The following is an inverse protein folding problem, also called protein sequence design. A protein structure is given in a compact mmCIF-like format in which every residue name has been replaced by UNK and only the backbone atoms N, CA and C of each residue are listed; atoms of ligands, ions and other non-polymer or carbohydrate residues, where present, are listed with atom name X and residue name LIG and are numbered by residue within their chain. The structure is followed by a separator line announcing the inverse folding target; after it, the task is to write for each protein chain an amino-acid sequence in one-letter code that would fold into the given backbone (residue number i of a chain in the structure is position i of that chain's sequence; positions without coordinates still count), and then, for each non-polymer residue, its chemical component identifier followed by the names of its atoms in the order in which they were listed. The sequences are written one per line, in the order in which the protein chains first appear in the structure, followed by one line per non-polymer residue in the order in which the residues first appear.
data_IF_818927703592
#
_entry.id   IF_818927703592
#
_cell.length_a   1.000
_cell.length_b   1.000
_cell.length_c   1.000
_cell.angle_alpha   90.00
_cell.angle_beta   90.00
_cell.angle_gamma   90.00
#
_symmetry.space_group_name_H-M   'P 1'
#
loop_
_entity.id
_entity.type
_entity.pdbx_description
1 polymer ?
#
# COMPACT_ATOMS: atom_id res chain seq x y z
N UNK A 1 -28.61 -25.78 -34.62
CA UNK A 1 -27.57 -25.58 -34.44
C UNK A 1 -26.70 -24.54 -34.19
N UNK A 2 -27.58 -23.52 -34.83
CA UNK A 2 -26.85 -22.19 -34.38
C UNK A 2 -27.42 -21.13 -32.95
N UNK A 3 -28.31 -21.61 -32.78
CA UNK A 3 -29.17 -20.81 -31.38
C UNK A 3 -28.51 -21.28 -29.86
N UNK A 4 -27.67 -22.48 -30.11
CA UNK A 4 -26.86 -22.73 -28.70
C UNK A 4 -25.34 -22.09 -29.27
N UNK A 5 -24.91 -21.45 -30.01
CA UNK A 5 -23.86 -20.60 -30.42
C UNK A 5 -24.26 -19.26 -29.86
N UNK A 6 -25.56 -18.69 -30.44
CA UNK A 6 -25.65 -17.37 -30.17
C UNK A 6 -25.67 -17.12 -29.13
N UNK A 7 -26.55 -18.39 -27.98
CA UNK A 7 -26.75 -18.23 -26.72
C UNK A 7 -25.37 -18.20 -26.10
N UNK A 8 -24.66 -18.97 -26.15
CA UNK A 8 -23.07 -18.72 -25.12
C UNK A 8 -22.12 -17.80 -25.39
N UNK A 9 -22.74 -17.06 -27.00
CA UNK A 9 -21.78 -15.83 -26.98
C UNK A 9 -22.53 -14.67 -26.42
N UNK A 10 -23.47 -14.73 -26.44
CA UNK A 10 -24.51 -13.72 -25.59
C UNK A 10 -24.27 -13.40 -24.10
N UNK A 11 -23.76 -15.01 -23.38
CA UNK A 11 -23.63 -15.33 -22.43
C UNK A 11 -22.26 -14.77 -21.75
N UNK A 12 -21.36 -15.38 -22.93
CA UNK A 12 -19.62 -14.75 -22.70
C UNK A 12 -19.41 -13.03 -23.25
N UNK A 13 -20.29 -12.63 -23.67
CA UNK A 13 -20.24 -11.40 -23.27
C UNK A 13 -20.82 -10.17 -22.27
N UNK A 14 -21.83 -10.90 -21.88
CA UNK A 14 -22.37 -10.41 -20.94
C UNK A 14 -21.40 -10.49 -19.47
N UNK A 15 -20.49 -11.99 -19.03
CA UNK A 15 -19.76 -12.32 -17.94
C UNK A 15 -18.74 -11.23 -18.42
N UNK A 16 -17.82 -11.16 -19.65
CA UNK A 16 -16.93 -10.35 -20.07
C UNK A 16 -16.75 -8.78 -19.40
N UNK A 17 -18.03 -8.20 -19.88
CA UNK A 17 -18.50 -7.17 -19.39
C UNK A 17 -18.03 -6.93 -17.35
N UNK A 18 -18.60 -8.14 -16.73
CA UNK A 18 -18.66 -7.91 -15.40
C UNK A 18 -17.17 -8.56 -14.86
N UNK A 19 -16.53 -8.93 -15.77
CA UNK A 19 -15.37 -10.35 -15.02
C UNK A 19 -13.96 -9.56 -14.57
N UNK A 20 -14.13 -7.88 -14.68
CA UNK A 20 -13.15 -7.24 -13.90
C UNK A 20 -13.44 -7.04 -12.62
N UNK A 21 -14.61 -6.44 -12.64
CA UNK A 21 -15.26 -6.17 -11.68
C UNK A 21 -15.35 -7.19 -10.43
N UNK A 22 -15.68 -8.67 -11.13
CA UNK A 22 -15.82 -9.48 -10.19
C UNK A 22 -14.52 -9.68 -9.76
N UNK A 23 -13.02 -9.75 -10.80
CA UNK A 23 -11.80 -10.24 -10.05
C UNK A 23 -11.77 -9.41 -8.96
N UNK A 24 -11.99 -7.99 -8.99
CA UNK A 24 -11.60 -6.78 -8.10
C UNK A 24 -12.41 -7.05 -6.69
N UNK A 25 -13.30 -7.66 -6.75
CA UNK A 25 -14.33 -8.20 -5.53
C UNK A 25 -13.40 -9.30 -4.96
N UNK A 26 -13.67 -9.88 -5.72
CA UNK A 26 -12.60 -11.28 -4.85
C UNK A 26 -11.55 -11.01 -4.50
N UNK A 27 -10.49 -10.36 -5.36
CA UNK A 27 -9.48 -9.95 -4.61
C UNK A 27 -9.82 -9.23 -3.61
N UNK A 28 -10.33 -8.32 -3.16
CA UNK A 28 -10.87 -6.96 -2.00
C UNK A 28 -11.01 -7.94 -0.93
N UNK A 29 -12.03 -9.20 -1.25
CA UNK A 29 -12.14 -10.21 0.26
C UNK A 29 -11.38 -10.68 0.26
N UNK A 30 -10.48 -11.14 -0.30
CA UNK A 30 -9.15 -12.31 -0.27
C UNK A 30 -8.92 -11.44 0.46
N UNK A 31 -7.98 -10.09 0.51
CA UNK A 31 -7.04 -9.45 1.14
C UNK A 31 -7.55 -9.79 2.64
N UNK A 32 -8.85 -8.84 2.74
CA UNK A 32 -9.67 -8.59 3.84
C UNK A 32 -9.33 -9.71 5.11
N UNK A 33 -10.17 -10.64 4.42
CA UNK A 33 -9.91 -12.02 5.31
C UNK A 33 -8.58 -12.91 5.84
N UNK A 34 -7.43 -12.36 4.76
CA UNK A 34 -6.35 -12.67 4.85
C UNK A 34 -5.58 -11.89 6.10
N UNK A 35 -6.33 -10.82 6.10
CA UNK A 35 -5.31 -9.57 7.07
C UNK A 35 -6.29 -9.73 8.38
N UNK A 36 -7.49 -10.13 8.40
CA UNK A 36 -8.14 -10.40 9.95
C UNK A 36 -7.71 -11.68 10.19
N UNK A 37 -7.23 -12.89 9.60
CA UNK A 37 -6.67 -13.76 9.69
C UNK A 37 -5.24 -13.09 10.80
N UNK A 38 -4.96 -12.74 10.69
CA UNK A 38 -3.45 -12.33 11.28
C UNK A 38 -3.98 -11.10 12.41
N UNK A 39 -5.16 -10.97 12.79
CA UNK A 39 -5.72 -10.66 13.78
C UNK A 39 -5.83 -11.63 14.90
N UNK A 40 -5.82 -11.35 16.85
CA UNK A 40 -6.07 -12.26 17.95
C UNK A 40 -7.75 -11.54 17.84
N UNK A 41 -8.24 -12.97 18.27
CA UNK A 41 -9.83 -12.75 18.49
C UNK A 41 -10.04 -12.92 20.05
N UNK A 42 -10.63 -12.08 20.62
CA UNK A 42 -11.23 -12.20 21.67
C UNK A 42 -12.40 -12.05 21.93
N UNK A 43 -13.07 -13.90 22.73
CA UNK A 43 -13.78 -14.96 22.53
C UNK A 43 -15.16 -13.82 23.71
N UNK A 44 -14.18 -13.44 24.64
CA UNK A 44 -14.89 -12.64 25.09
C UNK A 44 -15.86 -11.74 25.02
N UNK A 45 -14.86 -10.66 24.17
CA UNK A 45 -16.35 -9.24 24.21
C UNK A 45 -16.35 -9.71 22.58
N UNK A 46 -16.38 -10.80 21.82
CA UNK A 46 -16.37 -11.08 20.18
C UNK A 46 -15.24 -9.78 19.53
N UNK A 47 -14.40 -9.28 19.95
CA UNK A 47 -13.47 -8.20 19.57
C UNK A 47 -12.38 -8.82 18.65
N UNK A 48 -11.84 -8.16 17.63
CA UNK A 48 -11.07 -8.17 17.11
C UNK A 48 -9.50 -7.68 17.15
N UNK A 49 -8.41 -7.66 17.68
CA UNK A 49 -6.99 -7.06 18.09
C UNK A 49 -6.32 -7.36 17.92
N UNK A 50 -5.68 -6.02 17.11
CA UNK A 50 -4.04 -5.92 15.82
C UNK A 50 -3.04 -4.84 16.46
N UNK A 51 -2.19 -5.47 16.56
CA UNK A 51 -0.72 -4.59 16.63
C UNK A 51 -0.46 -4.33 15.43
N UNK A 52 -0.37 -2.93 15.30
CA UNK A 52 -0.05 -2.42 13.73
C UNK A 52 1.24 -1.50 13.56
N UNK A 53 2.17 -1.10 12.96
CA UNK A 53 3.30 0.09 12.71
C UNK A 53 2.08 1.09 11.85
N UNK A 54 1.66 2.10 12.57
CA UNK A 54 1.29 3.27 11.95
C UNK A 54 2.45 4.44 11.91
N UNK A 55 2.16 5.34 11.06
CA UNK A 55 2.93 6.81 10.87
C UNK A 55 1.84 7.46 11.85
N UNK A 56 2.74 7.97 12.34
CA UNK A 56 2.10 9.07 13.99
C UNK A 56 1.49 10.20 12.87
N UNK A 57 1.76 11.00 11.82
CA UNK A 57 0.79 11.94 11.47
C UNK A 57 -0.43 11.45 10.47
N UNK A 58 -0.97 9.71 10.25
CA UNK A 58 -1.58 9.41 10.00
C UNK A 58 -2.56 8.89 10.57
N UNK A 59 -2.45 8.88 11.96
CA UNK A 59 -3.38 8.55 12.64
C UNK A 59 -4.53 8.53 13.35
N UNK A 60 -4.93 10.13 12.94
CA UNK A 60 -6.09 10.74 13.18
C UNK A 60 -7.03 10.30 11.65
N UNK A 61 -6.15 10.14 10.64
CA UNK A 61 -6.78 9.64 9.24
C UNK A 61 -7.70 8.51 9.13
N UNK A 62 -6.71 7.71 10.62
CA UNK A 62 -7.43 6.17 10.83
C UNK A 62 -8.65 6.16 11.32
N UNK A 63 -8.22 6.58 12.29
CA UNK A 63 -9.15 6.97 13.23
C UNK A 63 -10.71 7.83 13.04
N UNK A 64 -10.30 8.44 12.03
CA UNK A 64 -11.86 8.95 11.12
C UNK A 64 -12.32 7.59 10.01
N UNK A 65 -10.84 7.11 9.61
CA UNK A 65 -12.00 5.88 8.56
C UNK A 65 -12.91 4.83 9.30
N UNK A 66 -12.16 4.33 10.72
CA UNK A 66 -12.46 3.29 11.91
C UNK A 66 -14.08 4.18 12.36
N UNK A 67 -14.13 5.34 12.44
CA UNK A 67 -15.22 5.65 12.80
C UNK A 67 -16.42 5.48 11.85
N UNK A 68 -15.93 6.13 10.55
CA UNK A 68 -16.89 5.90 9.53
C UNK A 68 -17.40 4.49 9.57
N UNK A 69 -16.21 3.42 9.30
CA UNK A 69 -16.52 2.32 9.36
C UNK A 69 -17.82 1.66 10.47
N UNK A 70 -17.52 2.33 11.47
CA UNK A 70 -18.55 1.48 12.65
C UNK A 70 -20.01 2.25 12.35
N UNK A 71 -19.99 3.08 11.99
CA UNK A 71 -20.99 4.21 11.43
C UNK A 71 -21.94 3.36 10.67
N UNK A 72 -21.22 3.00 9.46
CA UNK A 72 -21.57 2.04 8.06
C UNK A 72 -22.38 0.80 9.07
N UNK A 73 -21.62 -0.39 9.24
CA UNK A 73 -21.91 -1.20 10.32
C UNK A 73 -22.59 -1.41 11.10
N UNK A 74 -23.14 0.16 11.73
CA UNK A 74 -24.19 0.16 12.82
C UNK A 74 -24.00 -0.71 13.99
N UNK A 75 -22.64 -0.90 14.45
CA UNK A 75 -22.00 -1.35 15.13
C UNK A 75 -21.82 -0.42 16.49
N UNK A 76 -22.44 -0.52 17.87
CA UNK A 76 -22.65 0.31 18.98
C UNK A 76 -21.30 0.42 19.57
N UNK A 77 -20.47 -0.70 19.21
CA UNK A 77 -19.11 -0.06 19.94
C UNK A 77 -18.22 0.45 19.42
N UNK A 78 -17.21 1.54 19.98
CA UNK A 78 -16.41 2.32 19.41
C UNK A 78 -14.93 1.68 18.77
N UNK A 79 -14.75 2.06 17.85
CA UNK A 79 -13.04 1.67 17.51
C UNK A 79 -11.92 2.21 18.44
N UNK A 80 -11.44 1.38 19.33
CA UNK A 80 -10.31 1.78 20.33
C UNK A 80 -9.31 1.49 19.50
N UNK A 81 -8.52 2.57 19.57
CA UNK A 81 -7.23 2.50 18.88
C UNK A 81 -5.67 2.88 20.40
N UNK A 82 -5.54 2.09 20.93
CA UNK A 82 -4.38 2.61 21.86
C UNK A 82 -2.93 2.84 20.92
N UNK A 83 -2.27 3.63 21.22
CA UNK A 83 -0.77 3.41 21.07
C UNK A 83 0.21 3.09 22.09
N UNK A 84 1.11 2.12 21.89
CA UNK A 84 1.95 0.93 22.55
C UNK A 84 3.37 1.58 22.76
N UNK A 85 3.98 1.33 23.67
CA UNK A 85 5.36 1.20 23.32
C UNK A 85 5.64 0.21 23.61
N UNK A 86 7.05 -0.03 22.89
CA UNK A 86 7.55 -1.24 22.46
C UNK A 86 9.07 -0.98 22.21
N UNK A 87 9.96 -1.70 22.51
CA UNK A 87 11.53 -2.29 22.25
C UNK A 87 12.14 -2.47 20.81
N UNK A 88 10.63 -2.69 20.00
CA UNK A 88 11.03 -3.33 18.64
C UNK A 88 11.15 -2.43 17.99
N UNK A 89 12.37 -2.55 16.74
CA UNK A 89 13.18 -1.59 15.80
C UNK A 89 11.54 -1.08 14.65
N UNK A 90 10.96 -0.17 15.19
CA UNK A 90 9.76 0.57 14.08
C UNK A 90 10.14 0.37 12.19
N UNK A 91 9.35 -0.16 11.46
CA UNK A 91 10.11 -0.04 9.88
C UNK A 91 9.64 1.51 9.65
N UNK A 92 10.52 1.58 8.61
CA UNK A 92 10.95 2.73 8.01
C UNK A 92 10.37 3.20 6.92
N UNK A 93 9.43 3.99 7.03
CA UNK A 93 8.10 4.76 5.71
C UNK A 93 8.98 5.76 5.57
N UNK A 94 9.16 6.03 4.04
CA UNK A 94 9.76 7.08 3.55
C UNK A 94 8.36 7.86 2.30
N UNK A 95 7.81 8.89 2.83
CA UNK A 95 6.89 9.42 1.62
C UNK A 95 7.35 9.51 0.55
N UNK A 96 7.12 9.14 -0.88
CA UNK A 96 7.59 9.01 -2.10
C UNK A 96 6.23 10.23 -2.89
N UNK A 97 6.68 10.50 -3.78
CA UNK A 97 6.18 11.16 -5.30
C UNK A 97 6.51 9.84 -6.11
N UNK A 98 5.51 10.54 -7.57
CA UNK A 98 5.64 9.77 -8.71
C UNK A 98 7.07 9.93 -9.00
N UNK A 99 7.96 10.90 -9.17
CA UNK A 99 9.48 11.01 -9.62
C UNK A 99 10.41 11.00 -8.61
N UNK A 100 10.12 10.58 -7.27
CA UNK A 100 11.15 10.32 -6.42
C UNK A 100 10.96 8.47 -6.07
N UNK A 101 9.74 7.99 -6.50
CA UNK A 101 9.59 6.34 -5.93
C UNK A 101 10.60 5.84 -6.91
N UNK A 102 10.91 6.18 -8.49
CA UNK A 102 12.06 5.62 -8.74
C UNK A 102 13.28 5.34 -8.27
N UNK A 103 13.69 6.38 -7.98
CA UNK A 103 15.04 6.24 -7.54
C UNK A 103 14.86 5.94 -5.51
N UNK A 104 13.72 5.65 -5.15
CA UNK A 104 13.72 4.97 -3.77
C UNK A 104 13.64 3.48 -4.23
N UNK A 105 13.23 3.09 -5.23
CA UNK A 105 13.56 1.66 -5.28
C UNK A 105 14.60 1.08 -5.72
N UNK A 106 15.63 2.08 -6.65
CA UNK A 106 16.72 1.87 -6.76
C UNK A 106 17.87 2.07 -5.56
N UNK A 107 17.23 2.77 -4.25
CA UNK A 107 18.39 2.47 -2.72
C UNK A 107 17.89 1.37 -2.13
N UNK A 108 16.02 1.03 -2.55
CA UNK A 108 15.78 -0.22 -1.95
C UNK A 108 16.54 -1.71 -2.27
N UNK A 109 17.04 -1.39 -3.36
CA UNK A 109 17.65 -2.73 -3.90
C UNK A 109 19.44 -3.03 -3.42
N UNK A 110 19.49 -1.83 -2.80
CA UNK A 110 20.89 -1.98 -1.93
C UNK A 110 21.14 -1.97 -0.88
N UNK A 111 19.57 -1.40 -0.29
CA UNK A 111 19.18 -1.62 1.48
C UNK A 111 18.10 -0.58 1.89
N UNK A 112 17.14 -1.37 2.84
CA UNK A 112 16.45 -0.29 3.32
C UNK A 112 17.48 0.23 4.57
N UNK A 113 16.90 1.80 4.79
CA UNK A 113 17.39 2.01 5.48
C UNK A 113 16.96 1.86 7.25
N UNK A 114 17.66 1.64 8.46
CA UNK A 114 17.06 1.95 9.71
C UNK A 114 16.18 3.03 10.40
N UNK A 115 15.68 2.79 11.08
CA UNK A 115 14.90 3.43 11.59
C UNK A 115 15.25 4.97 11.84
N UNK A 116 14.71 6.24 11.52
CA UNK A 116 15.46 7.44 11.72
C UNK A 116 16.77 7.61 11.10
N UNK A 117 17.31 6.95 9.97
CA UNK A 117 18.20 7.18 9.31
C UNK A 117 17.86 7.89 8.23
N UNK A 118 18.79 8.95 7.95
CA UNK A 118 18.75 9.63 6.42
C UNK A 118 18.55 8.83 5.77
N UNK A 119 17.76 9.24 4.92
CA UNK A 119 17.43 8.73 3.52
C UNK A 119 18.05 9.58 2.46
N UNK A 120 19.31 9.01 1.75
CA UNK A 120 20.23 8.85 0.92
C UNK A 120 19.78 9.58 -0.69
N UNK A 121 17.82 8.85 -1.10
CA UNK A 121 17.96 9.43 -1.69
C UNK A 121 17.60 11.04 -2.53
N UNK A 122 17.15 11.33 -1.26
CA UNK A 122 17.41 13.16 -1.70
C UNK A 122 18.69 13.49 -2.75
N UNK A 123 19.79 13.00 -1.85
CA UNK A 123 20.96 13.40 -2.12
C UNK A 123 21.36 12.60 -3.43
N UNK A 124 21.34 11.16 -3.54
CA UNK A 124 21.13 10.57 -4.89
C UNK A 124 20.83 11.13 -6.08
N UNK A 125 19.87 11.65 -5.83
CA UNK A 125 18.68 12.19 -7.71
C UNK A 125 19.86 14.01 -7.94
N UNK A 126 19.74 14.62 -6.58
CA UNK A 126 20.91 15.85 -7.02
C UNK A 126 22.28 15.26 -7.63
N UNK A 127 22.94 14.35 -6.77
CA UNK A 127 24.41 13.87 -7.64
C UNK A 127 24.55 12.75 -8.71
N UNK A 128 23.11 12.42 -9.23
CA UNK A 128 22.61 11.57 -10.10
C UNK A 128 22.85 12.53 -11.40
N UNK A 129 22.02 13.29 -11.28
CA UNK A 129 21.95 14.78 -12.17
C UNK A 129 23.27 15.63 -12.54
N UNK A 130 23.39 15.77 -11.64
CA UNK A 130 25.41 16.23 -11.67
C UNK A 130 26.41 15.58 -12.59
N UNK A 131 26.54 14.21 -11.71
CA UNK A 131 27.74 13.04 -12.84
C UNK A 131 26.72 12.79 -14.06
N UNK A 132 25.90 12.53 -14.50
CA UNK A 132 25.01 12.23 -15.57
C UNK A 132 25.43 13.86 -16.65
N UNK A 133 25.45 14.95 -16.46
CA UNK A 133 25.63 16.17 -16.85
C UNK A 133 27.15 16.00 -16.90
N UNK A 134 27.97 15.77 -16.42
CA UNK A 134 29.33 16.10 -16.53
C UNK A 134 29.87 14.90 -17.33
N UNK A 135 29.38 13.62 -17.17
CA UNK A 135 29.90 12.69 -18.26
C UNK A 135 29.20 12.89 -19.96
N UNK A 136 28.11 13.64 -20.12
CA UNK A 136 27.54 14.64 -21.20
C UNK A 136 28.37 15.66 -21.77
N UNK A 137 28.99 16.53 -20.89
CA UNK A 137 29.72 17.45 -21.39
C UNK A 137 31.61 17.20 -21.69
N UNK A 138 31.62 16.15 -21.57
CA UNK A 138 33.06 15.44 -22.14
C UNK A 138 32.75 15.17 -23.24
N UNK A 139 31.50 14.94 -24.03
CA UNK A 139 31.67 14.65 -25.47
C UNK A 139 31.82 15.87 -26.32
N UNK A 140 31.67 17.60 -26.09
CA UNK A 140 31.72 18.62 -26.82
C UNK A 140 33.35 19.42 -26.87
N UNK A 141 34.00 18.52 -25.91
CA UNK A 141 35.29 19.25 -26.25
C UNK A 141 36.43 18.21 -26.52
N UNK A 142 36.26 17.48 -27.72
CA UNK A 142 37.32 16.86 -28.59
C UNK A 142 37.13 17.11 -29.94
N UNK A 143 37.75 18.35 -29.99
CA UNK A 143 38.40 18.60 -31.18
C UNK A 143 39.89 17.82 -31.58
#
# INVERSE_FOLDING_TARGET
IGSDQDHRHRVLVAAAKNIKNWFVKVRKIKAIYHTLNLFNLDVTQKCLIAECWVPALDLETIQLALRRGTERSGSSVPPILNRMETLEDPPTYNRNNKFTSAFQNLIYAYGVATYREVNPGMYIIYTSIFIALDRKGCLVNSN
#
